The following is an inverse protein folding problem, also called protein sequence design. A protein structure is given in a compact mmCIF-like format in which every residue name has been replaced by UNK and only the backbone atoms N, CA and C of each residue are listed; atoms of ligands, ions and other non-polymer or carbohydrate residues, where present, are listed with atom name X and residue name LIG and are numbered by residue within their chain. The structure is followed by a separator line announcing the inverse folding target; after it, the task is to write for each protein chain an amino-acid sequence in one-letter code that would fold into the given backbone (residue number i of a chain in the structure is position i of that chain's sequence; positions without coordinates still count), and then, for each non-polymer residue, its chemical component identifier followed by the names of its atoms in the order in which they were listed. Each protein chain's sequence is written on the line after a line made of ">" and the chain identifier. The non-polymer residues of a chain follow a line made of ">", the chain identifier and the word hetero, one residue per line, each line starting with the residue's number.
data_IF_908240131820
#
_entry.id   IF_908240131820
#
_cell.length_a   1.000
_cell.length_b   1.000
_cell.length_c   1.000
_cell.angle_alpha   90.00
_cell.angle_beta   90.00
_cell.angle_gamma   90.00
#
_symmetry.space_group_name_H-M   'P 1'
#
loop_
_entity.id
_entity.type
_entity.pdbx_description
1 polymer ?
#
# COMPACT_ATOMS: atom_id res chain seq x y z
N UNK A 1 0.75 40.99 -2.40
CA UNK A 1 0.46 39.94 -3.32
C UNK A 1 1.49 38.55 -3.19
N UNK A 2 1.21 37.52 -2.63
CA UNK A 2 2.18 36.08 -2.84
C UNK A 2 0.92 35.50 -3.71
N UNK A 3 2.04 34.59 -4.71
CA UNK A 3 1.09 33.43 -5.21
C UNK A 3 1.13 31.84 -4.31
N UNK A 4 -0.13 31.35 -4.68
CA UNK A 4 -0.29 30.24 -4.18
C UNK A 4 0.46 29.19 -4.55
N UNK A 5 1.43 28.36 -3.38
CA UNK A 5 1.87 27.15 -3.74
C UNK A 5 1.78 26.51 -2.09
N UNK A 6 1.48 25.54 -1.51
CA UNK A 6 1.45 24.53 -1.75
C UNK A 6 0.75 23.40 -1.16
N UNK A 7 -0.22 22.38 -1.33
CA UNK A 7 -1.10 21.49 -0.69
C UNK A 7 -0.19 20.79 0.47
N UNK A 8 -1.29 20.68 1.67
CA UNK A 8 -0.84 20.00 2.37
C UNK A 8 -0.52 18.84 2.70
N UNK A 9 0.28 18.35 2.31
CA UNK A 9 0.68 16.76 2.33
C UNK A 9 0.20 15.98 4.17
N UNK A 10 -0.72 15.22 4.46
CA UNK A 10 -1.03 14.81 5.74
C UNK A 10 0.44 14.24 6.02
N UNK A 11 1.12 14.41 7.20
CA UNK A 11 2.67 13.66 7.69
C UNK A 11 1.84 13.03 8.85
N UNK A 12 1.38 11.37 7.95
CA UNK A 12 1.15 10.28 9.32
C UNK A 12 2.18 10.22 10.19
N UNK A 13 2.56 10.91 11.29
CA UNK A 13 3.04 11.60 12.05
C UNK A 13 3.13 9.37 12.58
N UNK A 14 3.87 8.93 13.27
CA UNK A 14 4.32 7.39 14.01
C UNK A 14 3.06 6.91 13.60
N UNK A 15 2.11 7.38 13.15
CA UNK A 15 0.85 6.16 12.08
C UNK A 15 0.94 5.56 10.84
N UNK A 16 1.90 4.59 9.95
CA UNK A 16 1.63 4.41 9.05
C UNK A 16 0.16 4.00 8.82
N UNK A 17 -0.37 4.03 7.48
CA UNK A 17 -1.88 3.85 7.48
C UNK A 17 -2.14 2.21 6.77
N UNK A 18 -1.32 1.66 7.16
CA UNK A 18 -1.55 0.06 7.25
C UNK A 18 -2.60 -0.41 7.56
N UNK A 19 -3.44 -1.17 6.58
CA UNK A 19 -4.52 -1.60 6.91
C UNK A 19 -4.50 -3.10 7.09
N UNK A 20 -3.68 -3.20 6.77
CA UNK A 20 -3.39 -5.06 6.82
C UNK A 20 -1.88 -4.98 6.12
N UNK A 21 -1.44 -6.74 6.63
CA UNK A 21 -0.08 -7.02 6.11
C UNK A 21 -0.52 -8.45 5.67
N UNK A 22 0.44 -8.85 4.54
CA UNK A 22 0.24 -9.93 4.13
C UNK A 22 1.06 -10.69 4.38
N UNK A 23 1.36 -11.62 4.45
CA UNK A 23 2.44 -12.80 3.97
C UNK A 23 2.99 -13.67 3.30
N UNK A 24 3.72 -13.03 2.61
CA UNK A 24 3.69 -13.42 0.47
C UNK A 24 4.34 -15.02 0.58
N UNK A 25 3.56 -16.21 -0.10
CA UNK A 25 4.13 -17.46 0.03
C UNK A 25 5.09 -17.51 -1.31
N UNK A 26 4.12 -16.78 -2.51
CA UNK A 26 4.87 -17.12 -3.80
C UNK A 26 4.23 -15.76 -4.45
N UNK A 27 5.38 -15.41 -5.13
CA UNK A 27 4.85 -14.17 -6.19
C UNK A 27 5.09 -14.99 -7.73
N UNK A 28 3.69 -13.95 -8.01
CA UNK A 28 3.39 -14.74 -9.50
C UNK A 28 3.40 -13.42 -10.45
N UNK A 29 4.31 -12.71 -11.01
CA UNK A 29 4.62 -11.30 -11.40
C UNK A 29 3.62 -11.50 -12.68
N UNK A 30 3.65 -12.23 -13.64
CA UNK A 30 2.91 -12.24 -14.77
C UNK A 30 1.68 -12.47 -14.89
N UNK A 31 1.02 -12.81 -13.71
CA UNK A 31 -0.32 -13.15 -13.40
C UNK A 31 -0.72 -12.05 -12.08
N UNK A 32 0.35 -11.01 -12.16
CA UNK A 32 0.20 -9.98 -11.45
C UNK A 32 -0.43 -10.54 -9.40
N UNK A 33 -0.12 -11.52 -9.37
CA UNK A 33 -0.67 -12.73 -7.87
C UNK A 33 0.35 -12.65 -7.17
N UNK A 34 0.21 -12.27 -5.63
CA UNK A 34 0.58 -12.69 -4.15
C UNK A 34 -0.20 -14.08 -3.95
N UNK A 35 0.49 -14.99 -3.66
CA UNK A 35 -0.61 -16.09 -2.55
C UNK A 35 0.39 -15.64 -1.70
N UNK A 36 -0.74 -15.91 -0.47
CA UNK A 36 -1.11 -15.61 0.82
C UNK A 36 -1.01 -17.02 1.77
N UNK A 37 -0.55 -17.18 2.45
CA UNK A 37 -0.71 -18.07 3.19
C UNK A 37 -2.55 -18.46 4.09
N UNK A 38 -3.09 -16.84 4.35
CA UNK A 38 -3.88 -16.93 4.88
C UNK A 38 -5.28 -15.70 4.00
N UNK A 39 -6.44 -16.03 4.12
CA UNK A 39 -7.15 -14.99 3.76
C UNK A 39 -6.69 -13.63 4.44
N UNK A 40 -6.58 -12.14 3.71
CA UNK A 40 -6.94 -11.15 3.98
C UNK A 40 -8.06 -10.64 3.85
N UNK A 41 -8.65 -9.79 5.22
CA UNK A 41 -10.12 -10.01 5.11
C UNK A 41 -10.47 -8.37 4.93
N UNK A 42 -9.41 -7.83 4.86
CA UNK A 42 -9.36 -5.79 4.58
C UNK A 42 -9.10 -5.83 3.32
N UNK A 43 -8.63 -6.56 2.05
CA UNK A 43 -7.85 -6.26 1.02
C UNK A 43 -9.17 -5.81 0.15
N UNK A 44 -9.19 -4.49 0.17
CA UNK A 44 -10.59 -4.09 -0.98
C UNK A 44 -10.00 -3.63 -2.09
N UNK A 45 -10.27 -3.81 -3.17
CA UNK A 45 -10.15 -2.98 -4.03
C UNK A 45 -9.86 -1.46 -4.58
N UNK A 46 -8.78 -1.39 -5.03
CA UNK A 46 -8.17 0.10 -5.44
C UNK A 46 -7.10 0.18 -3.76
N UNK A 47 -7.01 -0.51 -2.92
CA UNK A 47 -6.10 -0.41 -1.79
C UNK A 47 -4.37 -0.24 -2.39
N UNK A 48 -3.68 -0.01 -1.99
CA UNK A 48 -2.04 0.53 -2.42
C UNK A 48 -1.64 -0.92 -1.58
N UNK A 49 -0.58 -1.92 -2.65
CA UNK A 49 0.08 -2.88 -2.09
C UNK A 49 1.61 -2.36 -2.14
N UNK A 50 2.11 -1.81 -1.20
CA UNK A 50 3.66 -1.73 -0.47
C UNK A 50 4.55 -3.37 0.09
N UNK A 51 5.53 -2.79 -0.46
CA UNK A 51 6.81 -3.71 -0.11
C UNK A 51 7.18 -3.69 1.43
N UNK A 52 8.10 -4.23 1.92
CA UNK A 52 8.54 -4.14 3.43
C UNK A 52 9.57 -2.80 3.30
N UNK A 53 10.01 -2.22 2.69
CA UNK A 53 10.47 -0.88 2.29
C UNK A 53 9.40 0.02 1.93
N UNK A 54 8.41 -0.19 1.97
CA UNK A 54 7.13 1.39 1.96
C UNK A 54 7.41 1.28 0.50
N UNK A 55 7.64 0.71 -0.34
CA UNK A 55 7.65 0.90 -1.75
C UNK A 55 6.97 0.62 -2.41
N UNK A 56 5.92 1.47 -3.52
CA UNK A 56 4.54 1.22 -4.27
C UNK A 56 4.55 -0.06 -5.21
N UNK A 57 4.37 -0.89 -5.25
CA UNK A 57 4.03 -2.15 -5.97
C UNK A 57 2.95 -1.50 -7.10
N UNK A 58 1.64 -1.93 -6.43
CA UNK A 58 0.31 -1.65 -7.19
C UNK A 58 -0.60 -1.69 -6.52
N UNK A 59 -1.96 -1.54 -7.19
CA UNK A 59 -3.16 -1.75 -6.14
C UNK A 59 -4.12 -3.19 -6.19
N UNK A 60 -4.49 -3.26 -5.15
CA UNK A 60 -5.80 -4.36 -5.26
C UNK A 60 -6.51 -4.36 -6.81
N UNK A 61 -6.71 -5.06 -7.00
CA UNK A 61 -7.83 -5.62 -8.49
C UNK A 61 -8.76 -6.19 -8.08
N UNK A 62 -9.86 -6.13 -8.75
CA UNK A 62 -11.20 -6.71 -8.48
C UNK A 62 -10.59 -8.33 -8.81
N UNK A 63 -10.54 -9.28 -7.21
CA UNK A 63 -10.83 -10.35 -7.42
C UNK A 63 -11.36 -11.67 -6.42
N UNK A 64 -11.45 -12.77 -6.20
CA UNK A 64 -12.02 -13.72 -5.21
C UNK A 64 -10.76 -14.92 -4.61
N UNK A 65 -9.85 -14.08 -3.67
CA UNK A 65 -8.90 -15.23 -3.13
C UNK A 65 -7.89 -15.21 -3.04
N UNK A 66 -6.85 -14.29 -3.34
CA UNK A 66 -6.21 -14.33 -3.63
C UNK A 66 -5.78 -12.30 -3.75
N UNK A 67 -3.99 -11.86 -3.16
CA UNK A 67 -4.19 -10.33 -3.73
C UNK A 67 -3.52 -9.93 -5.25
N UNK A 68 -4.67 -9.73 -5.95
CA UNK A 68 -4.13 -9.35 -7.65
C UNK A 68 -3.64 -8.08 -7.27
N UNK A 69 -2.69 -7.87 -8.04
CA UNK A 69 -2.10 -6.31 -8.45
C UNK A 69 -3.13 -6.17 -10.43
N UNK A 70 -3.29 -4.74 -10.38
CA UNK A 70 -3.60 -3.80 -11.36
C UNK A 70 -2.28 -4.08 -12.18
N UNK A 71 -1.37 -4.27 -11.73
CA UNK A 71 -0.32 -3.92 -13.14
C UNK A 71 0.49 -5.35 -12.84
N UNK A 72 1.56 -5.61 -13.88
CA UNK A 72 2.77 -6.72 -13.11
C UNK A 72 3.73 -5.94 -12.50
N UNK A 73 4.49 -7.15 -11.92
CA UNK A 73 5.72 -6.54 -10.80
C UNK A 73 6.51 -7.13 -11.31
N UNK A 74 8.04 -6.98 -10.19
CA UNK A 74 9.19 -7.66 -10.47
C UNK A 74 9.12 -8.53 -9.30
N UNK A 75 9.83 -9.84 -9.08
CA UNK A 75 9.93 -10.46 -7.71
C UNK A 75 10.68 -9.83 -7.16
N UNK A 76 11.76 -9.20 -7.65
CA UNK A 76 13.17 -8.36 -6.60
C UNK A 76 12.26 -7.13 -5.72
N UNK A 77 11.16 -7.11 -6.18
CA UNK A 77 10.20 -6.11 -5.20
C UNK A 77 9.85 -6.50 -3.95
N UNK A 78 9.61 -7.95 -3.95
CA UNK A 78 9.37 -8.46 -2.85
C UNK A 78 10.56 -9.42 -2.08
N UNK A 79 10.91 -8.76 -1.34
CA UNK A 79 12.85 -8.75 -0.66
C UNK A 79 12.32 -9.41 0.82
N UNK A 80 12.78 -10.09 1.55
CA UNK A 80 13.03 -10.08 2.86
C UNK A 80 13.91 -8.96 3.31
N UNK A 81 13.81 -8.30 4.05
CA UNK A 81 14.42 -6.88 4.48
C UNK A 81 14.72 -7.09 5.75
N UNK A 82 14.15 -8.23 6.49
CA UNK A 82 14.54 -8.22 8.35
C UNK A 82 15.60 -9.69 8.25
N UNK A 83 16.04 -10.34 7.35
CA UNK A 83 16.26 -11.73 7.09
C UNK A 83 15.80 -12.64 8.24
N UNK A 84 14.67 -12.50 8.45
CA UNK A 84 13.77 -13.93 9.05
C UNK A 84 13.07 -14.66 8.44
N UNK A 85 13.76 -14.40 6.76
CA UNK A 85 13.06 -15.53 6.03
C UNK A 85 11.37 -15.51 5.67
N UNK A 86 10.91 -14.64 5.87
CA UNK A 86 9.35 -14.03 5.91
C UNK A 86 9.37 -12.75 5.07
N UNK A 87 8.47 -12.94 3.74
CA UNK A 87 8.29 -11.84 2.85
C UNK A 87 6.85 -11.26 3.49
N UNK A 88 6.53 -9.81 3.62
CA UNK A 88 5.56 -9.11 3.37
C UNK A 88 5.37 -8.20 2.37
N UNK A 89 4.13 -7.91 2.13
CA UNK A 89 3.57 -6.88 1.90
C UNK A 89 2.23 -6.26 2.53
N UNK A 90 2.37 -4.92 2.56
CA UNK A 90 1.43 -3.98 3.27
C UNK A 90 -0.04 -3.63 2.24
N UNK A 91 -0.59 -3.51 2.78
CA UNK A 91 -2.22 -3.40 2.13
C UNK A 91 -2.51 -1.83 2.73
N UNK A 92 -2.11 -0.50 2.36
CA UNK A 92 -2.78 0.69 2.80
C UNK A 92 -4.00 1.32 1.95
N UNK A 93 -4.74 1.74 2.57
CA UNK A 93 -6.12 2.55 2.09
C UNK A 93 -5.43 4.02 1.40
N UNK A 94 -4.41 4.93 1.55
CA UNK A 94 -4.15 5.77 0.83
C UNK A 94 -2.51 5.42 0.68
N UNK A 95 -2.07 6.20 -0.62
CA UNK A 95 -0.53 6.04 -1.10
C UNK A 95 -0.08 7.73 -1.15
N UNK A 96 1.25 7.08 -0.78
CA UNK A 96 2.08 8.70 -0.42
C UNK A 96 1.43 9.85 -1.52
N UNK A 97 0.89 9.32 -2.82
CA UNK A 97 0.49 10.54 -3.57
C UNK A 97 -0.86 10.71 -3.46
N UNK A 98 -1.65 9.90 -2.67
CA UNK A 98 -3.36 10.27 -2.32
C UNK A 98 -3.56 11.63 -1.83
N UNK A 99 -3.92 12.34 -2.27
CA UNK A 99 -4.42 13.61 -1.38
C UNK A 99 -5.98 13.29 -0.90
N UNK A 100 -6.08 12.74 0.70
CA UNK A 100 -7.04 12.66 1.62
C UNK A 100 -8.01 14.05 2.59
N UNK A 101 -9.09 14.23 1.83
CA UNK A 101 -9.50 15.12 2.87
C UNK A 101 -10.52 14.38 3.85
N UNK A 102 -10.24 14.99 4.83
CA UNK A 102 -10.88 14.71 6.43
C UNK A 102 -11.64 15.45 6.46
N UNK A 103 -13.37 15.42 6.33
CA UNK A 103 -13.95 16.02 6.88
C UNK A 103 -14.64 16.41 8.18
N UNK A 104 -14.60 18.09 8.33
CA UNK A 104 -14.67 18.25 9.84
C UNK A 104 -13.60 18.80 10.29
N UNK A 105 -11.94 18.72 9.65
CA UNK A 105 -10.50 18.92 10.04
C UNK A 105 -10.79 21.03 9.76
N UNK A 106 -10.86 21.39 11.02
CA UNK A 106 -10.65 22.75 10.74
C UNK A 106 -9.22 22.93 10.42
N UNK A 107 -8.53 23.05 9.07
CA UNK A 107 -7.39 23.66 8.53
C UNK A 107 -7.13 25.75 8.92
N UNK A 108 -6.20 24.90 10.11
CA UNK A 108 -5.33 26.70 10.52
C UNK A 108 -3.99 26.69 9.88
N UNK A 109 -4.00 27.72 9.02
CA UNK A 109 -2.92 28.66 8.65
C UNK A 109 -2.73 29.35 9.55
N UNK A 110 -1.41 29.60 10.03
CA UNK A 110 -0.63 31.21 10.50
C UNK A 110 -0.18 31.81 9.34
#
# INVERSE_FOLDING_TARGET
>A
MRGVREGNILDFGDQDPIAGRATITKTEPEEKRLATSSRIPIAWVGMHVVNEAMEPIGQVAPFVGSIVLDRPFQDKQFVDHNDDGIIHAYLMEFGKEDRVEVPGSVWYSR
#
